data_IF_124311642724
#
_entry.id   IF_124311642724
#
_cell.length_a   1.000
_cell.length_b   1.000
_cell.length_c   1.000
_cell.angle_alpha   90.00
_cell.angle_beta   90.00
_cell.angle_gamma   90.00
#
_symmetry.space_group_name_H-M   'P 1'
#
loop_
_entity.id
_entity.type
_entity.pdbx_description
1 polymer ?
#
# COMPACT_ATOMS: atom_id res chain seq x y z
N UNK A 1 -23.23 3.95 29.32
CA UNK A 1 -22.90 2.85 27.96
C UNK A 1 -23.73 3.43 26.83
N UNK A 2 -22.56 4.03 25.78
CA UNK A 2 -23.15 4.17 24.50
C UNK A 2 -22.80 3.13 23.60
N UNK A 3 -23.82 2.38 22.90
CA UNK A 3 -24.05 1.46 22.36
C UNK A 3 -23.20 2.12 21.40
N UNK A 4 -21.68 1.72 20.92
CA UNK A 4 -21.29 1.66 19.26
C UNK A 4 -22.22 0.65 18.42
N UNK A 5 -22.48 1.82 17.73
CA UNK A 5 -23.62 0.51 16.72
C UNK A 5 -22.26 0.39 15.21
N UNK A 6 -22.47 -1.08 16.16
CA UNK A 6 -21.65 -2.13 14.74
C UNK A 6 -21.91 -1.34 13.16
N UNK A 7 -20.63 -1.19 12.35
CA UNK A 7 -20.57 -1.20 10.95
C UNK A 7 -20.66 -2.76 10.78
N UNK A 8 -20.88 -3.03 9.54
CA UNK A 8 -21.17 -4.46 9.18
C UNK A 8 -20.04 -5.23 9.32
N UNK A 9 -19.54 -6.02 9.94
CA UNK A 9 -17.76 -6.57 9.41
C UNK A 9 -17.30 -5.62 10.98
N UNK A 10 -17.60 -4.77 10.82
CA UNK A 10 -16.47 -3.78 12.02
C UNK A 10 -16.31 -4.04 13.48
N UNK A 11 -15.68 -4.57 14.15
CA UNK A 11 -15.85 -4.37 15.43
C UNK A 11 -14.35 -3.31 15.71
N UNK A 12 -15.61 -2.06 16.27
CA UNK A 12 -15.06 -0.76 17.19
C UNK A 12 -14.63 -0.66 18.62
N UNK A 13 -13.68 -1.04 18.94
CA UNK A 13 -12.96 -0.88 20.05
C UNK A 13 -13.21 0.44 20.94
N UNK A 14 -12.91 1.57 20.52
CA UNK A 14 -13.26 3.02 20.47
C UNK A 14 -13.45 3.52 20.00
N UNK A 15 -13.96 4.68 20.30
CA UNK A 15 -14.47 5.72 18.85
C UNK A 15 -13.26 6.91 19.08
N UNK A 16 -12.18 7.18 18.21
CA UNK A 16 -11.39 7.98 17.95
C UNK A 16 -12.18 9.82 17.66
N UNK A 17 -11.46 10.97 18.53
CA UNK A 17 -12.12 12.42 18.08
C UNK A 17 -11.79 12.79 17.38
N UNK A 18 -12.26 12.44 15.79
CA UNK A 18 -11.18 13.36 14.45
C UNK A 18 -12.33 14.44 13.65
N UNK A 19 -11.91 15.04 13.35
CA UNK A 19 -12.06 16.41 12.89
C UNK A 19 -12.97 16.47 11.64
N UNK A 20 -11.66 16.37 10.49
CA UNK A 20 -11.82 15.86 8.91
C UNK A 20 -10.50 15.12 8.47
N UNK A 21 -10.43 13.99 8.96
CA UNK A 21 -9.04 12.94 8.83
C UNK A 21 -8.93 12.17 7.67
N UNK A 22 -7.74 12.01 7.23
CA UNK A 22 -7.54 11.95 5.93
C UNK A 22 -7.66 10.21 6.05
N UNK A 23 -7.85 9.16 5.30
CA UNK A 23 -7.73 7.55 5.72
C UNK A 23 -6.46 7.38 4.27
N UNK A 24 -5.65 6.82 5.24
CA UNK A 24 -4.75 6.04 4.61
C UNK A 24 -5.02 4.40 4.21
N UNK A 25 -5.03 3.98 3.67
CA UNK A 25 -4.90 1.88 2.94
C UNK A 25 -3.74 1.37 2.45
N UNK A 26 -3.46 0.12 2.79
CA UNK A 26 -2.85 0.12 2.40
C UNK A 26 -2.68 -1.96 2.71
N UNK A 27 -2.76 -2.64 1.82
CA UNK A 27 -2.79 -4.08 1.82
C UNK A 27 -1.83 -5.10 1.08
N UNK A 28 -1.56 -5.87 2.05
CA UNK A 28 -0.38 -7.13 1.87
C UNK A 28 -1.46 -7.85 0.80
N UNK A 29 -0.36 -8.19 -0.34
CA UNK A 29 -0.64 -9.29 -1.21
C UNK A 29 -0.19 -8.65 -2.59
N UNK A 30 -1.00 -8.92 -3.58
CA UNK A 30 -1.21 -8.18 -5.20
C UNK A 30 -0.50 -7.13 -5.32
N UNK A 31 -1.10 -5.90 -4.43
CA UNK A 31 -0.82 -4.80 -4.67
C UNK A 31 0.63 -4.38 -3.69
N UNK A 32 1.16 -5.04 -3.13
CA UNK A 32 2.09 -5.09 -2.17
C UNK A 32 3.26 -5.24 -2.51
N UNK A 33 4.07 -4.75 -4.26
CA UNK A 33 5.35 -5.42 -4.59
C UNK A 33 6.16 -5.07 -3.42
N UNK A 34 7.38 -6.10 -3.42
CA UNK A 34 8.27 -5.74 -2.14
C UNK A 34 7.86 -5.71 -0.66
N UNK A 35 6.73 -6.01 -0.27
CA UNK A 35 5.90 -5.14 0.73
C UNK A 35 6.28 -4.10 1.21
N UNK A 36 6.05 -2.97 0.17
CA UNK A 36 5.88 -1.58 0.63
C UNK A 36 5.10 -0.84 1.14
N UNK A 37 3.93 -1.12 0.44
CA UNK A 37 3.02 -0.17 0.94
C UNK A 37 3.01 -0.97 2.53
N UNK A 38 2.49 -2.18 2.57
CA UNK A 38 2.50 -2.49 4.24
C UNK A 38 3.30 -2.03 5.16
N UNK A 39 4.73 -1.89 4.70
CA UNK A 39 5.51 -1.32 5.14
C UNK A 39 5.95 0.14 5.48
N UNK A 40 5.28 1.10 4.34
CA UNK A 40 4.96 2.64 4.78
C UNK A 40 4.00 2.72 5.55
N UNK A 41 3.07 1.97 5.86
CA UNK A 41 1.76 2.30 6.57
C UNK A 41 2.02 2.08 8.06
N UNK A 42 3.06 0.83 8.23
CA UNK A 42 3.68 0.71 9.65
C UNK A 42 4.43 1.92 9.86
N UNK A 43 4.98 2.36 9.15
CA UNK A 43 6.00 3.35 9.44
C UNK A 43 4.85 4.70 10.10
N UNK A 44 3.81 4.98 9.56
CA UNK A 44 3.12 5.90 9.24
C UNK A 44 2.00 6.13 10.18
N UNK A 45 1.68 4.86 10.89
CA UNK A 45 0.99 4.56 11.92
C UNK A 45 1.91 4.74 13.17
N UNK A 46 3.08 4.34 12.99
CA UNK A 46 4.27 4.35 14.48
C UNK A 46 4.49 5.80 14.51
N UNK A 47 5.04 6.85 13.57
CA UNK A 47 5.23 8.38 13.43
C UNK A 47 3.87 9.41 13.63
N UNK A 48 3.07 8.96 13.57
CA UNK A 48 1.71 9.41 13.95
C UNK A 48 1.25 9.09 15.46
N UNK A 49 1.66 8.09 16.53
CA UNK A 49 1.22 7.29 16.91
C UNK A 49 -0.24 6.72 17.22
N UNK A 50 -0.12 6.52 16.24
CA UNK A 50 -1.81 6.23 15.82
C UNK A 50 -2.58 4.89 16.61
N UNK A 51 -3.29 4.69 17.23
CA UNK A 51 -3.90 3.75 18.29
C UNK A 51 -5.11 3.08 17.65
N UNK A 52 -5.03 1.44 17.45
CA UNK A 52 -5.82 0.46 17.13
C UNK A 52 -7.00 1.02 17.89
N UNK A 53 -7.88 1.04 16.94
CA UNK A 53 -9.64 1.84 16.89
C UNK A 53 -10.54 0.70 16.43
N UNK A 54 -10.47 0.05 15.52
CA UNK A 54 -10.82 -0.69 15.01
C UNK A 54 -10.06 -1.65 14.54
N UNK A 55 -11.40 -3.21 14.04
CA UNK A 55 -11.09 -4.39 13.55
C UNK A 55 -11.90 -4.63 12.39
N UNK A 56 -11.71 -5.28 11.12
CA UNK A 56 -12.43 -6.00 10.00
C UNK A 56 -12.84 -7.27 10.35
N UNK A 57 -13.23 -8.01 10.54
CA UNK A 57 -13.71 -9.17 11.04
C UNK A 57 -12.66 -10.05 9.96
N UNK A 58 -11.61 -10.92 10.14
CA UNK A 58 -11.14 -11.34 8.94
C UNK A 58 -12.38 -12.68 8.35
N UNK A 59 -12.96 -13.67 9.35
CA UNK A 59 -13.16 -14.58 8.65
C UNK A 59 -14.61 -14.47 7.79
N UNK A 60 -15.54 -13.90 7.19
CA UNK A 60 -16.26 -13.73 6.02
C UNK A 60 -15.34 -13.66 4.37
N UNK A 61 -13.92 -12.89 4.96
CA UNK A 61 -13.19 -12.53 3.63
C UNK A 61 -12.08 -12.86 3.49
N UNK A 62 -11.60 -13.73 4.28
CA UNK A 62 -9.39 -14.52 4.04
C UNK A 62 -10.10 -15.99 4.03
N UNK A 63 -9.69 -16.48 2.74
CA UNK A 63 -9.13 -17.92 2.91
C UNK A 63 -7.99 -18.58 3.88
N UNK A 64 -8.51 -19.21 4.87
CA UNK A 64 -6.96 -19.24 5.19
C UNK A 64 -6.60 -20.51 5.18
N UNK A 65 -6.82 -21.34 3.70
CA UNK A 65 -6.03 -21.83 3.13
C UNK A 65 -5.18 -21.26 2.09
N UNK A 66 -5.34 -20.10 1.66
CA UNK A 66 -4.64 -19.58 1.13
C UNK A 66 -3.54 -18.59 1.58
N UNK A 67 -4.37 -18.08 2.87
CA UNK A 67 -4.02 -16.68 3.42
C UNK A 67 -3.70 -17.36 5.10
N UNK A 68 -3.23 -18.10 5.37
CA UNK A 68 -2.71 -19.43 6.74
C UNK A 68 -2.46 -17.96 7.77
N UNK A 69 -3.25 -18.26 9.25
CA UNK A 69 -2.69 -17.70 10.21
C UNK A 69 -1.33 -18.29 10.71
N UNK A 70 -0.70 -17.29 11.29
CA UNK A 70 0.88 -17.21 11.58
C UNK A 70 0.72 -18.13 12.99
N UNK A 71 1.40 -19.09 13.50
CA UNK A 71 1.64 -19.33 15.61
C UNK A 71 2.93 -18.56 15.48
N UNK A 72 3.34 -17.83 16.49
CA UNK A 72 4.26 -17.16 17.35
C UNK A 72 4.65 -17.85 18.68
N UNK A 73 5.57 -17.36 18.89
CA UNK A 73 6.19 -18.18 20.40
C UNK A 73 6.45 -16.89 20.66
N UNK A 74 5.48 -16.87 21.76
CA UNK A 74 5.53 -15.43 22.97
C UNK A 74 6.54 -16.08 24.52
N UNK A 75 7.63 -15.38 24.65
CA UNK A 75 8.31 -15.54 25.89
C UNK A 75 9.05 -17.16 25.81
N UNK A 76 9.40 -17.91 24.63
CA UNK A 76 9.64 -19.28 24.34
C UNK A 76 8.56 -20.28 24.81
N UNK A 77 7.33 -19.90 25.52
CA UNK A 77 6.44 -20.81 26.15
C UNK A 77 4.46 -20.66 25.21
N UNK A 78 4.45 -19.44 25.13
CA UNK A 78 2.98 -19.03 25.14
C UNK A 78 2.90 -19.44 23.51
N UNK A 79 1.89 -20.14 22.54
CA UNK A 79 1.68 -19.92 21.01
C UNK A 79 0.50 -18.65 21.03
N UNK A 80 0.69 -17.50 20.32
CA UNK A 80 -0.37 -17.04 19.90
C UNK A 80 -0.53 -17.27 18.27
N UNK A 81 -1.73 -17.04 18.18
CA UNK A 81 -2.11 -16.88 16.47
C UNK A 81 -2.29 -15.65 15.97
N UNK A 82 -1.59 -15.38 15.18
CA UNK A 82 -1.31 -14.53 14.46
C UNK A 82 -2.52 -14.16 13.24
N UNK A 83 -3.65 -13.74 13.17
CA UNK A 83 -4.89 -13.99 12.07
C UNK A 83 -4.75 -12.78 10.96
N UNK A 84 -4.92 -13.15 9.99
CA UNK A 84 -4.35 -11.80 9.02
C UNK A 84 -5.84 -10.59 8.66
N UNK A 85 -5.68 -10.63 9.90
CA UNK A 85 -6.67 -9.17 9.96
C UNK A 85 -6.57 -8.22 9.58
N UNK A 86 -7.60 -7.19 9.59
CA UNK A 86 -7.39 -5.92 8.57
C UNK A 86 -7.97 -4.55 9.47
N UNK A 87 -7.01 -4.08 10.67
CA UNK A 87 -6.90 -3.55 11.38
C UNK A 87 -7.36 -1.40 10.87
N UNK A 88 -7.54 -1.32 11.81
CA UNK A 88 -7.93 0.62 11.84
C UNK A 88 -7.63 0.71 12.84
N UNK A 89 -6.56 1.90 12.68
CA UNK A 89 -5.55 2.70 13.99
C UNK A 89 -6.20 4.72 13.25
N UNK A 90 -5.94 4.83 14.17
CA UNK A 90 -6.31 6.70 14.28
C UNK A 90 -5.34 7.44 15.14
N UNK A 91 -5.36 8.62 14.11
CA UNK A 91 -4.01 9.47 15.56
C UNK A 91 -4.78 10.85 15.36
N UNK A 92 -5.32 11.20 16.61
CA UNK A 92 -6.18 12.22 17.19
C UNK A 92 -5.40 13.39 16.95
N UNK A 93 -4.53 13.21 17.16
CA UNK A 93 -3.15 14.43 17.05
C UNK A 93 -2.77 15.24 15.08
N UNK A 94 -2.62 13.67 14.81
CA UNK A 94 -2.60 14.16 13.32
C UNK A 94 -3.63 14.07 12.60
N UNK A 95 -4.89 14.11 13.02
CA UNK A 95 -6.65 13.29 12.09
C UNK A 95 -6.36 12.71 11.33
N UNK A 96 -5.96 11.87 11.15
CA UNK A 96 -5.51 10.02 10.15
C UNK A 96 -6.21 9.33 10.68
N UNK A 97 -6.33 8.52 9.87
CA UNK A 97 -6.94 6.95 10.28
C UNK A 97 -5.80 6.57 9.21
N UNK A 98 -5.29 4.92 9.03
CA UNK A 98 -4.47 4.44 9.09
C UNK A 98 -5.52 3.06 8.75
N UNK A 99 -5.64 2.28 7.74
CA UNK A 99 -6.12 0.56 7.23
C UNK A 99 -4.97 0.03 7.06
N UNK A 100 -4.60 -0.91 7.71
CA UNK A 100 -3.71 -1.87 7.87
C UNK A 100 -4.05 -3.69 7.09
N UNK A 101 -4.08 -4.25 6.32
CA UNK A 101 -4.51 -5.80 6.15
C UNK A 101 -4.07 -6.56 5.32
N UNK A 102 -4.52 -7.65 4.72
CA UNK A 102 -4.37 -8.36 4.01
C UNK A 102 -5.66 -8.22 2.94
N UNK A 103 -4.75 -8.30 1.49
CA UNK A 103 -6.21 -8.19 0.37
C UNK A 103 -6.92 -9.72 0.75
N UNK A 104 -8.06 -9.06 0.65
CA UNK A 104 -9.20 -9.80 1.06
C UNK A 104 -9.33 -11.13 -0.10
N UNK A 105 -9.42 -12.53 0.01
CA UNK A 105 -9.61 -13.65 -1.20
C UNK A 105 -11.22 -13.70 -1.85
N UNK A 106 -12.24 -12.88 -0.97
CA UNK A 106 -13.56 -13.11 -0.86
C UNK A 106 -14.40 -11.90 -0.76
N UNK A 107 -15.39 -11.69 -1.48
CA UNK A 107 -16.19 -10.35 -0.68
C UNK A 107 -15.74 -9.17 -0.92
N UNK A 108 -15.08 -9.01 -1.87
CA UNK A 108 -14.42 -7.50 -2.02
C UNK A 108 -15.30 -6.36 -2.19
N UNK A 109 -16.48 -6.42 -2.33
CA UNK A 109 -17.72 -5.31 -2.46
C UNK A 109 -18.26 -5.01 -0.91
N UNK A 110 -18.50 -6.38 -0.30
CA UNK A 110 -18.79 -6.15 1.03
C UNK A 110 -17.47 -5.53 1.86
N UNK A 111 -16.54 -6.15 1.71
CA UNK A 111 -14.83 -5.52 2.04
C UNK A 111 -14.82 -4.02 2.14
N UNK A 112 -14.76 -3.84 1.20
CA UNK A 112 -14.76 -2.41 0.51
C UNK A 112 -15.70 -1.38 1.07
N UNK A 113 -17.19 -2.32 0.90
CA UNK A 113 -18.01 -1.43 1.55
C UNK A 113 -18.04 -0.91 2.96
N UNK A 114 -17.26 -1.72 3.60
CA UNK A 114 -17.30 -2.05 5.27
C UNK A 114 -15.51 -0.66 5.70
N UNK A 115 -15.36 -0.58 4.89
CA UNK A 115 -13.81 0.81 4.99
C UNK A 115 -14.37 1.98 4.58
N UNK A 116 -15.64 1.87 3.23
CA UNK A 116 -16.21 3.31 3.15
C UNK A 116 -17.07 3.72 4.42
N UNK A 117 -17.80 2.82 4.77
CA UNK A 117 -18.55 3.26 5.78
C UNK A 117 -17.69 3.73 7.27
N UNK A 118 -16.63 3.19 7.07
CA UNK A 118 -16.01 3.77 8.19
C UNK A 118 -15.53 4.63 8.31
N UNK A 119 -15.19 5.23 6.89
CA UNK A 119 -14.45 6.54 6.25
C UNK A 119 -15.57 7.62 6.44
N UNK A 120 -17.07 7.14 6.33
CA UNK A 120 -18.29 8.40 6.33
C UNK A 120 -18.32 8.50 7.71
N UNK A 121 -18.50 7.53 8.59
CA UNK A 121 -18.44 7.67 10.05
C UNK A 121 -17.77 8.23 10.63
N UNK A 122 -16.09 8.53 10.79
CA UNK A 122 -14.93 9.70 11.09
C UNK A 122 -15.41 10.81 10.17
N UNK A 123 -15.89 10.79 9.14
CA UNK A 123 -16.24 12.11 7.73
C UNK A 123 -14.59 12.34 7.56
N UNK A 124 -14.44 11.70 6.76
CA UNK A 124 -13.04 11.50 6.16
C UNK A 124 -13.02 12.22 4.84
N UNK A 125 -11.87 13.22 4.97
CA UNK A 125 -11.55 14.43 4.05
C UNK A 125 -11.17 13.26 2.72
N UNK A 126 -10.18 12.65 2.70
CA UNK A 126 -9.67 12.17 1.43
C UNK A 126 -9.50 10.61 1.61
N UNK A 127 -9.65 9.66 1.35
CA UNK A 127 -9.30 8.61 0.97
C UNK A 127 -7.98 8.10 0.15
N UNK A 128 -6.72 7.70 0.65
CA UNK A 128 -5.65 7.46 -0.22
C UNK A 128 -5.28 5.97 0.01
N UNK A 129 -4.69 5.40 -1.01
CA UNK A 129 -4.30 4.09 -1.19
C UNK A 129 -2.91 4.03 -1.45
N UNK A 130 -2.03 3.43 -0.92
CA UNK A 130 -0.59 2.93 -1.28
C UNK A 130 -0.77 1.57 -1.86
N UNK A 131 0.06 1.56 -2.80
CA UNK A 131 -0.03 -0.09 -3.40
C UNK A 131 1.98 0.36 -3.80
N UNK A 132 2.09 -1.06 -4.25
CA UNK A 132 3.72 -1.21 -4.91
C UNK A 132 3.38 -2.43 -6.38
N UNK A 133 3.93 -2.05 -7.39
CA UNK A 133 4.30 -2.85 -8.55
C UNK A 133 5.36 -3.18 -8.78
N UNK A 134 5.68 -4.44 -9.32
CA UNK A 134 6.97 -4.53 -10.10
C UNK A 134 6.75 -4.37 -11.53
N UNK A 135 8.19 -3.64 -11.57
CA UNK A 135 8.33 -2.66 -12.89
C UNK A 135 9.54 -3.02 -13.51
N UNK A 136 10.07 -2.47 -14.75
CA UNK A 136 11.54 -2.12 -15.57
C UNK A 136 11.73 -1.30 -15.16
N UNK A 137 12.45 -1.06 -13.64
CA UNK A 137 13.10 0.46 -13.29
C UNK A 137 14.51 0.31 -12.54
N UNK A 138 15.43 0.69 -12.47
CA UNK A 138 16.52 0.30 -11.84
C UNK A 138 16.78 0.99 -10.30
N UNK A 139 16.88 -0.10 -9.21
CA UNK A 139 17.27 0.35 -8.32
C UNK A 139 18.33 1.51 -7.77
N UNK A 140 19.16 1.70 -9.24
CA UNK A 140 19.82 2.93 -8.49
C UNK A 140 19.33 4.57 -8.64
N UNK A 141 18.13 4.74 -8.95
CA UNK A 141 17.41 5.88 -9.45
C UNK A 141 16.45 5.61 -8.52
N UNK A 142 16.14 7.21 -7.94
CA UNK A 142 15.19 7.23 -7.61
C UNK A 142 13.58 6.69 -7.82
N UNK A 143 13.05 5.98 -6.22
CA UNK A 143 11.56 4.95 -6.86
C UNK A 143 10.57 6.03 -7.41
N UNK A 144 10.37 5.50 -8.55
CA UNK A 144 9.25 6.09 -9.20
C UNK A 144 7.70 6.11 -8.62
N UNK A 145 7.27 7.12 -8.75
CA UNK A 145 5.85 7.07 -7.93
C UNK A 145 4.25 7.83 -8.64
N UNK A 146 3.55 6.89 -8.64
CA UNK A 146 2.40 7.44 -9.84
C UNK A 146 1.25 7.37 -8.72
N UNK A 147 0.65 8.78 -8.99
CA UNK A 147 -0.23 9.10 -8.46
C UNK A 147 -1.66 9.67 -9.35
N UNK A 148 -2.66 8.85 -8.91
CA UNK A 148 -3.76 9.03 -9.91
C UNK A 148 -4.95 9.69 -8.67
N UNK A 149 -6.09 10.27 -9.07
CA UNK A 149 -7.21 10.55 -8.54
C UNK A 149 -8.72 10.49 -9.39
N UNK A 150 -9.96 10.69 -8.83
CA UNK A 150 -11.13 10.56 -9.35
C UNK A 150 -11.44 11.88 -10.02
N UNK A 151 -10.89 13.11 -8.90
CA UNK A 151 -11.55 14.44 -8.84
C UNK A 151 -10.27 14.93 -9.30
N UNK A 152 -11.18 16.05 -10.32
CA UNK A 152 -10.12 17.32 -10.75
C UNK A 152 -9.36 18.23 -10.31
N UNK A 153 -10.23 18.56 -8.94
CA UNK A 153 -9.61 19.37 -8.07
C UNK A 153 -8.68 18.92 -7.07
N UNK A 154 -8.67 17.53 -6.85
CA UNK A 154 -7.56 16.72 -6.51
C UNK A 154 -6.19 16.60 -7.08
N UNK A 155 -6.70 16.15 -8.84
CA UNK A 155 -5.91 15.96 -9.77
C UNK A 155 -4.94 17.75 -9.99
N UNK A 156 -5.21 18.16 -9.72
CA UNK A 156 -4.69 20.17 -9.98
C UNK A 156 -4.18 20.67 -9.03
N UNK A 157 -4.69 19.83 -8.03
CA UNK A 157 -4.00 20.49 -6.58
C UNK A 157 -2.77 19.62 -6.60
N UNK A 158 -2.45 18.11 -6.62
CA UNK A 158 -1.48 17.43 -6.25
C UNK A 158 -0.92 17.13 -7.23
N UNK A 159 -1.03 17.67 -8.93
CA UNK A 159 -0.37 16.80 -10.22
C UNK A 159 -0.79 16.26 -10.04
N UNK A 160 -1.58 14.65 -9.77
CA UNK A 160 -2.15 13.77 -10.27
C UNK A 160 -2.34 13.59 -11.83
N UNK A 161 -2.78 12.69 -12.04
CA UNK A 161 -3.30 12.42 -13.34
C UNK A 161 -4.79 11.39 -13.23
N UNK A 162 -5.52 11.27 -14.43
CA UNK A 162 -6.62 10.46 -13.94
C UNK A 162 -6.12 8.93 -14.64
N UNK A 163 -6.20 7.36 -13.95
CA UNK A 163 -5.99 6.36 -14.76
C UNK A 163 -6.97 6.38 -15.97
N UNK A 164 -6.47 5.81 -16.96
CA UNK A 164 -6.76 5.18 -18.29
C UNK A 164 -6.23 3.90 -18.24
N UNK A 165 -5.87 2.62 -17.29
CA UNK A 165 -5.62 1.66 -17.19
C UNK A 165 -7.30 0.98 -16.81
N UNK A 166 -6.93 -0.13 -18.13
CA UNK A 166 -8.32 -1.09 -18.00
C UNK A 166 -7.59 -2.31 -18.18
N UNK A 167 -7.73 -3.09 -17.38
CA UNK A 167 -7.72 -4.43 -16.65
C UNK A 167 -7.77 -4.96 -15.09
N UNK A 168 -7.43 -6.60 -15.28
CA UNK A 168 -7.71 -6.89 -13.97
C UNK A 168 -7.60 -6.06 -12.50
N UNK A 169 -7.70 -5.83 -11.63
CA UNK A 169 -7.45 -5.01 -10.39
C UNK A 169 -7.45 -5.87 -9.08
N UNK A 170 -7.09 -5.02 -8.15
CA UNK A 170 -6.92 -5.20 -6.94
C UNK A 170 -7.59 -4.90 -5.87
N UNK A 171 -8.15 -4.97 -4.40
CA UNK A 171 -8.36 -4.29 -3.91
C UNK A 171 -8.26 -2.53 -3.42
N UNK A 172 -7.12 -2.39 -4.05
CA UNK A 172 -6.93 -1.46 -3.90
C UNK A 172 -8.37 -0.52 -5.36
N UNK A 173 -8.34 -0.99 -6.11
CA UNK A 173 -9.18 -0.28 -7.20
C UNK A 173 -10.46 -0.35 -6.82
N UNK A 174 -10.98 -1.67 -6.24
CA UNK A 174 -12.12 -2.12 -5.45
C UNK A 174 -12.92 -0.81 -4.52
N UNK A 175 -11.81 -0.74 -3.95
CA UNK A 175 -12.20 0.08 -2.91
C UNK A 175 -11.99 1.88 -3.10
N UNK A 176 -10.99 1.91 -4.58
CA UNK A 176 -11.47 3.46 -5.02
C UNK A 176 -13.03 3.32 -6.08
N UNK A 177 -13.69 2.49 -6.39
CA UNK A 177 -14.62 2.01 -6.74
C UNK A 177 -16.10 2.41 -5.66
N UNK A 178 -15.98 1.77 -4.41
CA UNK A 178 -16.95 2.12 -3.27
C UNK A 178 -16.64 3.06 -2.54
N UNK A 179 -15.60 3.99 -2.80
CA UNK A 179 -15.45 5.46 -2.51
C UNK A 179 -16.40 5.93 -3.13
N UNK A 180 -16.09 6.09 -4.76
CA UNK A 180 -16.78 7.06 -5.36
C UNK A 180 -18.30 6.95 -5.16
N UNK A 181 -19.04 5.56 -5.42
CA UNK A 181 -20.01 5.16 -5.06
C UNK A 181 -20.92 5.58 -3.38
N UNK A 182 -19.79 5.52 -2.70
CA UNK A 182 -19.93 6.49 -0.91
C UNK A 182 -20.17 8.12 -1.26
N UNK A 183 -19.59 8.53 -2.39
CA UNK A 183 -19.24 10.27 -2.78
C UNK A 183 -17.77 10.19 -1.64
N UNK A 184 -17.16 9.54 -1.47
CA UNK A 184 -15.89 10.20 -0.88
C UNK A 184 -14.91 10.48 -1.91
N UNK A 185 -13.87 11.78 -1.41
CA UNK A 185 -12.88 11.92 -2.23
C UNK A 185 -11.77 11.06 -2.39
N UNK A 186 -11.07 10.34 -3.39
CA UNK A 186 -9.98 9.06 -3.24
C UNK A 186 -8.85 9.54 -4.35
N UNK A 187 -8.08 9.44 -4.13
CA UNK A 187 -6.33 9.20 -4.53
C UNK A 187 -5.37 8.01 -4.20
N UNK A 188 -4.96 7.43 -5.21
CA UNK A 188 -3.70 6.26 -5.39
C UNK A 188 -2.42 6.50 -5.50
N UNK A 189 -1.79 5.97 -4.36
CA UNK A 189 -0.34 6.15 -4.66
C UNK A 189 0.05 4.77 -5.04
N UNK A 190 1.27 4.82 -6.37
CA UNK A 190 2.26 3.37 -6.64
C UNK A 190 3.05 3.50 -6.84
N UNK A 191 4.29 2.58 -5.70
CA UNK A 191 5.84 2.69 -6.20
C UNK A 191 5.92 1.78 -7.08
N UNK A 192 6.75 1.82 -8.02
CA UNK A 192 7.53 0.82 -8.92
C UNK A 192 8.62 0.45 -8.48
N UNK A 193 8.54 -0.81 -8.37
CA UNK A 193 9.44 -1.47 -7.94
C UNK A 193 10.44 -2.49 -8.89
N UNK A 194 11.63 -2.78 -8.86
CA UNK A 194 12.28 -3.27 -9.35
C UNK A 194 12.48 -5.31 -9.68
N UNK A 195 11.61 -5.48 -10.48
CA UNK A 195 11.02 -7.34 -10.54
C UNK A 195 12.34 -7.63 -10.42
N UNK A 196 13.68 -7.44 -10.49
CA UNK A 196 14.78 -8.76 -10.59
C UNK A 196 15.27 -8.68 -9.19
N UNK A 197 14.39 -7.69 -8.29
CA UNK A 197 15.03 -8.05 -6.53
C UNK A 197 14.32 -8.58 -5.91
N UNK A 198 14.17 -10.16 -5.56
CA UNK A 198 13.15 -10.77 -4.82
C UNK A 198 13.30 -10.49 -3.45
N UNK A 199 14.61 -9.62 -2.90
CA UNK A 199 14.65 -8.82 -1.15
C UNK A 199 12.85 -8.05 -0.87
N UNK A 200 12.40 -8.61 0.61
CA UNK A 200 11.20 -8.00 0.91
C UNK A 200 11.99 -8.08 2.66
N UNK A 201 11.30 -6.89 2.92
CA UNK A 201 10.81 -5.45 2.72
C UNK A 201 11.43 -4.31 1.63
N UNK A 202 11.11 -3.71 0.93
CA UNK A 202 11.80 -2.72 0.50
C UNK A 202 11.07 -1.02 0.97
N UNK A 203 12.17 -0.89 1.87
CA UNK A 203 12.04 0.22 2.38
C UNK A 203 12.21 1.54 1.56
N UNK A 204 13.12 1.71 0.18
CA UNK A 204 13.12 2.66 -0.50
C UNK A 204 12.12 3.30 -1.40
N UNK A 205 11.11 1.89 -1.49
CA UNK A 205 9.98 2.54 -2.02
C UNK A 205 8.73 2.63 -0.97
N UNK A 206 9.05 1.84 0.40
CA UNK A 206 8.27 2.85 1.36
C UNK A 206 8.53 4.47 1.61
N UNK A 207 9.82 4.50 1.50
CA UNK A 207 10.53 5.89 2.17
C UNK A 207 9.53 6.92 0.60
N UNK A 208 9.79 6.38 -0.63
CA UNK A 208 9.12 7.02 -1.34
C UNK A 208 7.69 7.35 -1.37
N UNK A 209 6.85 6.34 -1.29
CA UNK A 209 5.41 6.55 -1.09
C UNK A 209 5.31 7.34 0.06
N UNK A 210 5.86 7.41 1.53
CA UNK A 210 5.73 8.51 2.38
C UNK A 210 5.86 9.54 2.21
N UNK A 211 7.17 9.84 1.37
CA UNK A 211 7.53 11.58 1.00
C UNK A 211 6.50 11.76 0.20
N UNK A 212 5.86 11.16 -0.93
CA UNK A 212 4.36 11.44 -1.41
C UNK A 212 3.32 11.97 -0.84
N UNK A 213 3.27 10.76 0.01
CA UNK A 213 2.07 10.90 0.93
C UNK A 213 2.09 12.68 1.83
N UNK A 214 3.31 12.52 2.67
CA UNK A 214 3.79 13.77 3.32
C UNK A 214 3.52 15.04 2.56
N UNK A 215 3.70 14.97 1.68
CA UNK A 215 3.27 16.88 0.28
C UNK A 215 1.94 16.35 0.18
N UNK A 216 1.23 14.87 0.18
CA UNK A 216 -0.43 15.66 -0.25
C UNK A 216 -1.06 15.73 0.73
N UNK A 217 -0.82 15.95 2.39
CA UNK A 217 -1.69 15.55 3.43
C UNK A 217 -1.51 16.45 4.38
N UNK A 218 -0.08 16.90 4.37
CA UNK A 218 0.63 18.02 5.09
C UNK A 218 1.40 17.38 6.36
N UNK A 219 1.38 15.99 6.80
CA UNK A 219 1.50 15.55 7.57
C UNK A 219 2.96 14.55 7.39
N UNK A 220 3.60 14.94 8.56
CA UNK A 220 5.08 14.48 8.31
C UNK A 220 5.26 12.80 8.48
N UNK A 221 5.60 12.48 7.52
CA UNK A 221 5.85 10.67 7.63
C UNK A 221 6.99 10.29 7.68
N UNK A 222 8.10 11.24 7.75
CA UNK A 222 9.46 10.90 7.57
C UNK A 222 9.64 10.01 8.89
N UNK A 223 10.59 9.30 8.81
CA UNK A 223 11.51 8.63 9.78
C UNK A 223 12.78 8.42 9.60
N UNK A 224 13.91 8.75 10.56
CA UNK A 224 15.28 8.66 10.34
C UNK A 224 15.20 7.42 10.53
N UNK A 225 15.16 6.24 10.77
CA UNK A 225 14.86 5.01 11.11
C UNK A 225 14.59 4.48 9.86
N UNK A 226 13.01 4.71 8.99
CA UNK A 226 13.18 3.75 7.22
C UNK A 226 14.10 4.70 6.44
N UNK A 227 14.88 6.12 6.68
CA UNK A 227 15.63 6.60 6.02
C UNK A 227 17.26 5.82 6.21
N UNK A 228 17.32 5.23 7.04
CA UNK A 228 18.42 3.82 7.65
C UNK A 228 18.41 3.06 7.09
N UNK A 229 17.30 2.69 7.24
CA UNK A 229 16.76 0.96 6.65
C UNK A 229 16.74 1.14 5.04
N UNK A 230 16.55 2.36 4.44
CA UNK A 230 16.39 2.49 2.93
C UNK A 230 17.60 2.80 2.25
N UNK A 231 18.59 3.12 2.99
CA UNK A 231 20.04 3.31 2.79
C UNK A 231 20.92 2.11 2.63
N UNK A 232 20.56 0.97 3.81
CA UNK A 232 21.23 -0.16 3.99
C UNK A 232 20.26 -1.05 2.94
N UNK A 233 19.49 -0.73 3.23
CA UNK A 233 18.73 -1.72 2.01
C UNK A 233 19.50 -1.56 0.10
N UNK A 234 19.44 -0.89 -0.11
CA UNK A 234 20.19 0.67 -1.14
C UNK A 234 21.77 -0.41 -1.78
N UNK A 235 22.28 -0.27 -0.17
CA UNK A 235 23.88 -0.99 -0.26
C UNK A 235 24.04 -2.65 -0.55
N UNK A 236 23.18 -2.62 0.34
CA UNK A 236 23.01 -4.77 0.06
C UNK A 236 22.81 -4.92 -1.40
N UNK A 237 21.44 -4.63 -1.90
CA UNK A 237 20.75 -4.67 -3.41
C UNK A 237 22.11 -4.39 -4.21
N UNK A 238 22.95 -3.51 -3.86
CA UNK A 238 24.15 -3.19 -5.04
C UNK A 238 25.33 -4.10 -4.48
N UNK A 239 25.75 -4.45 -3.71
CA UNK A 239 26.35 -5.20 -3.64
C UNK A 239 25.99 -6.76 -4.00
N UNK A 240 25.08 -7.55 -3.83
CA UNK A 240 24.54 -8.57 -4.64
C UNK A 240 24.44 -9.02 -5.68
N UNK A 241 24.14 -7.22 -6.91
CA UNK A 241 23.93 -7.00 -8.14
C UNK A 241 25.44 -7.41 -8.50
N UNK A 242 26.09 -6.39 -7.75
CA UNK A 242 27.58 -6.13 -8.63
C UNK A 242 28.07 -7.97 -8.55
N UNK A 243 28.02 -8.70 -7.73
CA UNK A 243 28.38 -10.44 -7.93
C UNK A 243 27.96 -11.56 -9.27
N UNK A 244 26.68 -10.42 -9.99
CA UNK A 244 25.91 -11.22 -11.19
C UNK A 244 26.33 -10.44 -12.43
N UNK A 245 26.95 -10.88 -13.54
CA UNK A 245 27.37 -9.85 -14.37
C UNK A 245 26.00 -9.58 -15.36
N UNK A 246 25.87 -10.53 -15.30
CA UNK A 246 24.51 -10.37 -16.31
C UNK A 246 23.25 -9.63 -15.85
N UNK A 247 22.82 -9.69 -14.82
CA UNK A 247 21.96 -8.52 -13.76
C UNK A 247 22.90 -7.06 -13.76
N UNK A 248 24.22 -7.03 -13.85
CA UNK A 248 24.43 -5.68 -13.67
C UNK A 248 23.93 -5.30 -15.41
N UNK A 249 24.37 -5.93 -16.13
CA UNK A 249 24.26 -5.39 -17.78
C UNK A 249 22.94 -4.80 -17.75
N UNK A 250 21.91 -5.82 -17.30
CA UNK A 250 20.36 -5.57 -17.50
C UNK A 250 20.19 -4.35 -16.95
N UNK A 251 20.75 -3.84 -15.57
CA UNK A 251 20.32 -2.68 -14.65
C UNK A 251 21.14 -1.38 -15.63
N UNK A 252 22.17 -1.66 -16.15
CA UNK A 252 22.87 -0.18 -17.21
C UNK A 252 21.30 0.03 -18.11
N UNK A 253 21.21 -1.07 -18.78
CA UNK A 253 20.19 -0.89 -19.62
C UNK A 253 18.94 0.01 -18.97
N UNK A 254 18.55 -0.61 -18.08
CA UNK A 254 17.58 0.18 -17.23
C UNK A 254 17.61 1.44 -16.96
N UNK A 255 19.04 1.84 -16.32
CA UNK A 255 18.82 3.19 -15.95
C UNK A 255 18.95 4.38 -16.98
N UNK A 256 19.83 3.27 -18.49
CA UNK A 256 19.85 4.38 -19.67
C UNK A 256 18.23 4.61 -19.91
N UNK A 257 17.87 4.22 -19.66
CA UNK A 257 16.34 4.02 -20.40
C UNK A 257 15.36 4.87 -19.47
N UNK A 258 15.97 4.85 -17.81
CA UNK A 258 15.44 6.23 -16.99
C UNK A 258 15.90 7.33 -17.22
N UNK A 259 16.92 7.46 -17.43
CA UNK A 259 17.43 8.56 -17.51
C UNK A 259 17.03 9.86 -18.95
N UNK A 260 16.88 8.75 -20.21
CA UNK A 260 15.59 8.91 -21.07
C UNK A 260 14.88 9.37 -21.39
N UNK A 261 13.83 8.98 -20.40
CA UNK A 261 12.27 8.81 -20.08
C UNK A 261 11.89 9.73 -19.00
N UNK A 262 10.71 10.39 -19.51
CA UNK A 262 10.15 11.30 -18.26
C UNK A 262 9.92 10.07 -17.28
N UNK A 263 9.12 10.57 -16.05
CA UNK A 263 9.12 9.40 -14.92
C UNK A 263 7.41 8.75 -15.09
N UNK A 264 7.44 7.42 -15.54
CA UNK A 264 5.98 6.83 -16.21
C UNK A 264 5.30 6.72 -15.28
N UNK A 265 3.64 7.12 -15.91
CA UNK A 265 2.36 7.37 -15.80
C UNK A 265 2.15 5.92 -15.03
N UNK A 266 1.10 5.90 -14.01
CA UNK A 266 0.08 5.07 -13.62
C UNK A 266 -0.04 3.78 -14.21
N UNK A 267 -0.63 4.25 -15.48
CA UNK A 267 -0.98 3.57 -16.70
C UNK A 267 -0.36 2.79 -17.30
N UNK A 268 1.75 3.12 -17.05
CA UNK A 268 1.92 2.77 -17.36
C UNK A 268 2.82 1.61 -16.54
N UNK A 269 2.92 1.78 -15.75
CA UNK A 269 3.13 1.04 -14.76
C UNK A 269 2.47 -0.57 -14.51
N UNK A 270 1.03 0.06 -14.98
CA UNK A 270 0.12 -1.08 -14.62
C UNK A 270 0.59 -1.78 -15.79
N UNK A 271 0.92 -1.43 -17.28
CA UNK A 271 0.79 -2.52 -18.37
C UNK A 271 2.16 -3.04 -18.15
N UNK A 272 2.78 -2.35 -17.56
CA UNK A 272 4.46 -3.75 -17.66
C UNK A 272 4.45 -4.33 -16.65
N UNK A 273 3.45 -4.07 -15.19
CA UNK A 273 3.12 -5.61 -14.37
C UNK A 273 2.27 -6.44 -14.84
N UNK A 274 1.40 -5.83 -16.03
CA UNK A 274 0.76 -7.12 -16.69
C UNK A 274 1.50 -7.76 -17.36
N UNK A 275 2.34 -7.30 -18.53
CA UNK A 275 3.41 -7.59 -19.08
C UNK A 275 4.01 -9.03 -18.44
N UNK A 276 4.50 -8.16 -17.14
CA UNK A 276 5.63 -9.23 -16.50
C UNK A 276 4.61 -10.50 -16.04
N UNK A 277 3.51 -10.19 -15.54
CA UNK A 277 2.60 -11.42 -15.21
C UNK A 277 2.44 -12.27 -16.47
N UNK A 278 2.36 -11.85 -17.71
CA UNK A 278 1.75 -12.87 -18.84
C UNK A 278 2.95 -13.58 -19.19
N UNK A 279 4.42 -13.20 -18.71
CA UNK A 279 5.59 -13.53 -19.33
C UNK A 279 5.66 -14.42 -18.21
N UNK A 280 5.63 -14.34 -16.97
CA UNK A 280 5.85 -15.56 -15.51
C UNK A 280 4.52 -16.65 -16.03
N UNK A 281 3.08 -16.46 -16.47
CA UNK A 281 2.29 -17.31 -16.77
C UNK A 281 2.49 -18.25 -17.84
N UNK A 282 2.99 -18.01 -18.97
CA UNK A 282 3.08 -18.98 -20.14
C UNK A 282 4.27 -19.84 -20.05
N UNK A 283 5.47 -19.26 -18.58
CA UNK A 283 6.68 -19.89 -18.06
C UNK A 283 6.50 -21.20 -17.29
N UNK A 284 5.23 -21.39 -17.09
CA UNK A 284 5.14 -23.32 -16.23
C UNK A 284 3.81 -24.12 -17.00
N UNK A 285 4.18 -23.85 -18.08
CA UNK A 285 2.84 -24.86 -18.93
C UNK A 285 3.74 -25.36 -19.82
N UNK A 286 5.20 -25.62 -19.69
CA UNK A 286 6.99 -26.42 -19.93
C UNK A 286 6.98 -27.52 -18.77
#
# INVERSE_FOLDING_TARGET
MCQTADVDFVHIEHDPKLRRPNLVAAFRGWNDAGGAASLAAGYLRAVTDADRCAVIDSEPFIDYQQTRPTVQLVDGDVRRLDWPETEIYASETSDLVVVVGTEPNMRWRAFSGAIADMARRYRVDLVITMGALLADTPHTRPVPISATASDLELMDRFGLSRSTYEGPTGIVGVLHDACARAGLRSASLWAATPHYISASPNPQAALALLTRLSEMIGTPAGSSELERAASEYALRVASAISDDPDIAGYVQQLEEAADAADPPSGDELAADFERYLREQGDGKDE
#
